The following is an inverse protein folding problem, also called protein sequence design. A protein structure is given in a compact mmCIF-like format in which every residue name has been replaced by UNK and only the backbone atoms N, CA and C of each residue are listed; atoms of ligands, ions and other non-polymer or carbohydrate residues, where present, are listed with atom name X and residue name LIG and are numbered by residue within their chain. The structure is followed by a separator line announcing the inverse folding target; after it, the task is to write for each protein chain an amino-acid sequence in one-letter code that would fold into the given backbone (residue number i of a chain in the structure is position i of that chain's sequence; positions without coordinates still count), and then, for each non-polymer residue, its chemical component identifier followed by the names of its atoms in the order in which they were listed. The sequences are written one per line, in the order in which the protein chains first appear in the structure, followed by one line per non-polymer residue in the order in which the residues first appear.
data_IF_269805642658
#
_entry.id   IF_269805642658
#
_cell.length_a   1.000
_cell.length_b   1.000
_cell.length_c   1.000
_cell.angle_alpha   90.00
_cell.angle_beta   90.00
_cell.angle_gamma   90.00
#
_symmetry.space_group_name_H-M   'P 1'
#
loop_
_entity.id
_entity.type
_entity.pdbx_description
1 polymer ?
#
# COMPACT_ATOMS: atom_id res chain seq x y z
N UNK A 1 -20.75 -9.08 8.35
CA UNK A 1 -20.37 -8.26 8.41
C UNK A 1 -21.16 -6.93 8.82
N UNK A 2 -20.91 -5.34 9.82
CA UNK A 2 -21.78 -4.54 9.24
C UNK A 2 -21.01 -3.79 8.25
N UNK A 3 -21.81 -3.65 7.23
CA UNK A 3 -21.16 -2.77 6.23
C UNK A 3 -21.50 -1.01 6.60
N UNK A 4 -20.18 -0.56 6.37
CA UNK A 4 -20.48 1.19 6.47
C UNK A 4 -20.45 1.05 5.32
N UNK A 5 -21.35 1.87 4.90
CA UNK A 5 -21.73 2.12 3.55
C UNK A 5 -21.58 4.11 3.72
N UNK A 6 -20.77 4.37 2.86
CA UNK A 6 -20.24 5.66 2.31
C UNK A 6 -20.65 6.26 1.33
N UNK A 7 -22.38 6.75 1.45
CA UNK A 7 -23.26 7.25 0.34
C UNK A 7 -22.86 9.00 0.54
N UNK A 8 -22.67 9.08 -0.32
CA UNK A 8 -22.82 10.70 -0.46
C UNK A 8 -20.96 11.53 -0.16
N UNK A 9 -20.79 12.60 0.07
CA UNK A 9 -19.52 13.08 -0.53
C UNK A 9 -18.91 12.60 1.59
N UNK A 10 -18.07 12.90 1.54
CA UNK A 10 -17.21 12.66 2.84
C UNK A 10 -15.71 13.89 2.79
N UNK A 11 -15.78 14.10 4.47
CA UNK A 11 -14.81 14.90 4.18
C UNK A 11 -13.61 14.13 5.01
N UNK A 12 -13.69 13.68 6.03
CA UNK A 12 -12.72 12.42 6.84
C UNK A 12 -14.03 11.10 7.05
N UNK A 13 -13.11 10.11 6.18
CA UNK A 13 -13.47 8.39 7.33
C UNK A 13 -12.12 8.53 7.98
N UNK A 14 -12.44 8.49 9.57
CA UNK A 14 -10.36 8.02 10.27
C UNK A 14 -11.06 6.69 11.21
N UNK A 15 -10.23 6.12 11.16
CA UNK A 15 -9.96 5.11 12.08
C UNK A 15 -8.38 5.19 13.19
N UNK A 16 -9.24 5.46 14.46
CA UNK A 16 -8.02 5.65 15.49
C UNK A 16 -7.72 4.39 16.31
N UNK A 17 -6.96 4.13 17.01
CA UNK A 17 -6.55 3.14 18.14
C UNK A 17 -7.37 1.67 17.55
N UNK A 18 -7.53 1.39 16.74
CA UNK A 18 -8.68 0.00 16.40
C UNK A 18 -7.53 -0.79 15.66
N UNK A 19 -7.94 -2.32 16.78
CA UNK A 19 -7.81 -3.63 15.79
C UNK A 19 -8.99 -3.59 14.70
N UNK A 20 -8.64 -3.65 13.44
CA UNK A 20 -9.47 -3.73 12.18
C UNK A 20 -8.98 -5.28 12.05
N UNK A 21 -9.84 -6.45 11.73
CA UNK A 21 -9.22 -7.96 11.39
C UNK A 21 -10.42 -8.20 11.07
N UNK A 22 -10.66 -8.73 9.44
CA UNK A 22 -11.40 -9.77 8.69
C UNK A 22 -11.29 -10.95 9.07
N UNK A 23 -11.70 -11.98 8.35
CA UNK A 23 -11.42 -13.44 8.33
C UNK A 23 -10.82 -13.89 8.62
N UNK A 24 -10.20 -13.56 6.97
CA UNK A 24 -8.88 -14.02 6.05
C UNK A 24 -8.26 -13.02 5.48
N UNK A 25 -7.47 -13.59 4.45
CA UNK A 25 -6.68 -12.81 3.18
C UNK A 25 -7.33 -13.08 2.00
N UNK A 26 -8.65 -13.83 2.11
CA UNK A 26 -9.06 -14.81 0.94
C UNK A 26 -10.89 -13.59 0.70
N UNK A 27 -10.89 -12.74 2.47
CA UNK A 27 -12.43 -12.99 3.11
C UNK A 27 -12.61 -10.77 1.98
N UNK A 28 -13.01 -10.05 2.96
CA UNK A 28 -13.23 -8.57 2.67
C UNK A 28 -12.15 -8.04 2.61
N UNK A 29 -12.16 -6.08 2.52
CA UNK A 29 -11.61 -5.11 2.63
C UNK A 29 -11.59 -4.38 4.09
N UNK A 30 -10.95 -3.66 4.49
CA UNK A 30 -11.29 -2.62 5.71
C UNK A 30 -12.20 -1.43 5.29
N UNK A 31 -11.53 -1.05 4.11
CA UNK A 31 -12.69 -0.21 3.27
C UNK A 31 -12.74 0.05 1.77
N UNK A 32 -13.47 -0.21 1.61
CA UNK A 32 -13.89 -0.85 -0.31
C UNK A 32 -15.30 0.65 -0.49
N UNK A 33 -14.32 1.52 -0.85
CA UNK A 33 -14.95 2.85 -1.83
C UNK A 33 -15.93 2.24 -2.92
N UNK A 34 -17.23 2.39 -3.63
CA UNK A 34 -17.58 1.99 -4.60
C UNK A 34 -18.44 3.08 -5.54
N UNK A 35 -19.25 2.72 -6.23
CA UNK A 35 -19.78 3.58 -7.32
C UNK A 35 -21.09 4.37 -6.37
N UNK A 36 -21.69 4.03 -5.97
CA UNK A 36 -22.34 5.07 -5.10
C UNK A 36 -21.70 5.28 -4.07
N UNK A 37 -20.25 5.63 -3.47
CA UNK A 37 -19.15 6.44 -2.65
C UNK A 37 -19.19 7.72 -3.18
N UNK A 38 -19.67 9.16 -2.60
CA UNK A 38 -19.40 9.93 -3.17
C UNK A 38 -17.76 10.86 -3.35
N UNK A 39 -17.60 12.01 -3.42
CA UNK A 39 -16.17 12.57 -2.96
C UNK A 39 -15.85 12.08 -1.38
N UNK A 40 -14.49 11.84 -1.32
CA UNK A 40 -13.72 11.84 0.10
C UNK A 40 -12.64 12.74 0.02
N UNK A 41 -12.31 13.40 1.30
CA UNK A 41 -11.04 14.39 1.08
C UNK A 41 -10.56 13.69 1.98
N UNK A 42 -10.91 12.78 2.85
CA UNK A 42 -9.69 11.71 3.07
C UNK A 42 -9.88 10.21 3.89
N UNK A 43 -9.04 9.08 4.00
CA UNK A 43 -9.26 8.67 4.38
C UNK A 43 -7.43 8.20 5.41
N UNK A 44 -8.22 7.82 6.33
CA UNK A 44 -7.08 7.76 7.58
C UNK A 44 -6.92 6.89 8.35
N UNK A 45 -6.03 6.08 8.97
CA UNK A 45 -5.77 5.26 10.00
C UNK A 45 -4.67 5.17 10.93
N UNK A 46 -4.82 5.69 12.05
CA UNK A 46 -3.82 6.36 13.14
C UNK A 46 -4.08 5.13 14.37
N UNK A 47 -2.90 4.59 14.58
CA UNK A 47 -2.83 3.80 15.61
C UNK A 47 -3.50 2.68 15.74
N UNK A 48 -3.29 2.46 14.37
CA UNK A 48 -4.43 1.15 14.25
C UNK A 48 -3.56 0.17 14.01
N UNK A 49 -4.11 -1.46 14.48
CA UNK A 49 -3.82 -2.96 14.18
C UNK A 49 -4.54 -3.31 12.95
N UNK A 50 -3.89 -3.62 11.78
CA UNK A 50 -4.58 -4.00 10.68
C UNK A 50 -4.04 -5.02 10.31
N UNK A 51 -5.48 -6.90 10.09
CA UNK A 51 -5.01 -7.84 9.95
C UNK A 51 -6.11 -8.51 9.12
N UNK A 52 -5.22 -9.60 8.48
CA UNK A 52 -6.25 -10.68 8.18
C UNK A 52 -7.29 -10.39 7.17
N UNK A 53 -7.06 -9.18 5.99
CA UNK A 53 -7.70 -8.99 5.19
C UNK A 53 -7.12 -9.03 4.06
N UNK A 54 -8.31 -9.08 2.74
CA UNK A 54 -7.51 -8.92 1.58
C UNK A 54 -7.08 -7.64 0.51
N UNK A 55 -7.36 -6.88 1.36
CA UNK A 55 -6.59 -5.47 0.90
C UNK A 55 -7.24 -4.62 2.25
N UNK A 56 -6.19 -3.60 2.42
CA UNK A 56 -6.50 -2.53 3.51
C UNK A 56 -7.98 -1.30 2.81
N UNK A 57 -7.11 -0.94 1.77
CA UNK A 57 -8.17 0.05 0.75
C UNK A 57 -8.26 -0.17 -0.48
N UNK A 58 -9.73 -0.51 -0.74
CA UNK A 58 -9.81 -1.29 -2.15
C UNK A 58 -10.80 -0.28 -2.76
N UNK A 59 -10.32 0.75 -3.81
CA UNK A 59 -11.94 1.13 -4.83
C UNK A 59 -11.76 0.12 -5.72
N UNK A 60 -13.31 -0.08 -5.92
CA UNK A 60 -14.31 -1.18 -6.79
C UNK A 60 -15.11 -0.49 -7.45
N UNK A 61 -14.30 0.01 -8.85
CA UNK A 61 -15.56 1.03 -9.93
C UNK A 61 -15.74 2.20 -9.15
N UNK A 62 -15.04 2.75 -8.46
CA UNK A 62 -15.16 4.23 -7.82
C UNK A 62 -14.96 4.88 -9.18
N UNK A 63 -15.74 6.57 -9.04
CA UNK A 63 -16.31 6.98 -10.23
C UNK A 63 -15.32 8.60 -9.94
N UNK A 64 -15.39 8.71 -8.32
CA UNK A 64 -15.11 9.97 -7.63
C UNK A 64 -13.54 9.96 -7.54
N UNK A 65 -13.46 10.93 -6.40
CA UNK A 65 -12.28 11.63 -6.22
C UNK A 65 -11.72 11.27 -4.34
N UNK A 66 -10.56 10.81 -4.16
CA UNK A 66 -10.08 10.52 -2.62
C UNK A 66 -9.13 11.44 -2.84
N UNK A 67 -9.01 12.78 -1.83
CA UNK A 67 -7.93 13.42 -1.87
C UNK A 67 -6.63 12.78 -1.33
N UNK A 68 -6.73 12.20 -0.11
CA UNK A 68 -5.49 11.53 0.33
C UNK A 68 -6.19 10.44 1.55
N UNK A 69 -5.15 9.41 1.21
CA UNK A 69 -5.00 8.37 1.83
C UNK A 69 -3.98 8.38 2.80
N UNK A 70 -4.19 8.36 4.23
CA UNK A 70 -2.52 8.57 5.10
C UNK A 70 -2.99 7.37 6.12
N UNK A 71 -1.78 6.74 6.14
CA UNK A 71 -1.86 5.33 7.32
C UNK A 71 -0.45 5.78 7.93
N UNK A 72 -0.69 6.20 9.47
CA UNK A 72 0.31 6.99 10.34
C UNK A 72 0.13 5.57 11.77
N UNK A 73 1.40 5.54 12.23
CA UNK A 73 1.53 4.76 13.59
C UNK A 73 1.03 3.19 13.69
N UNK A 74 0.96 2.15 12.52
CA UNK A 74 0.00 1.64 12.32
C UNK A 74 1.30 0.51 12.41
N UNK A 75 0.35 -0.99 12.66
CA UNK A 75 0.78 -2.08 12.10
C UNK A 75 -0.37 -2.68 11.51
N UNK A 76 0.71 -3.25 10.15
CA UNK A 76 -0.46 -3.75 9.49
C UNK A 76 0.31 -5.28 9.02
N UNK A 77 -0.77 -6.30 9.06
CA UNK A 77 0.13 -7.59 8.69
C UNK A 77 -1.04 -8.62 8.30
N UNK A 78 -0.18 -9.88 7.30
CA UNK A 78 -1.16 -10.70 6.90
C UNK A 78 -2.78 -10.13 5.97
N UNK A 79 -1.81 -9.69 4.80
CA UNK A 79 -2.89 -8.77 3.68
C UNK A 79 -2.72 -9.99 2.95
N UNK A 80 -4.01 -9.66 1.83
CA UNK A 80 -3.84 -11.05 0.94
C UNK A 80 -3.65 -10.15 -0.56
N UNK A 81 -4.65 -10.69 -1.64
CA UNK A 81 -3.99 -10.48 -2.99
C UNK A 81 -3.85 -8.77 -2.96
N UNK A 82 -4.60 -7.94 -2.46
CA UNK A 82 -5.01 -6.73 -3.28
C UNK A 82 -4.14 -5.78 -2.22
N UNK A 83 -3.00 -6.29 -1.08
CA UNK A 83 -2.26 -5.25 -0.97
C UNK A 83 -2.93 -3.95 -0.01
N UNK A 84 -2.19 -3.05 0.41
CA UNK A 84 -2.36 -1.55 1.29
C UNK A 84 -3.11 -0.81 0.38
N UNK A 85 -3.16 -0.46 -1.03
CA UNK A 85 -3.87 0.56 -1.61
C UNK A 85 -4.36 -0.27 -2.54
N UNK A 86 -5.43 -0.06 -3.77
CA UNK A 86 -5.29 -0.64 -4.63
C UNK A 86 -6.73 -0.14 -5.13
N UNK A 87 -6.29 0.99 -6.37
CA UNK A 87 -6.89 1.98 -7.27
C UNK A 87 -6.67 1.39 -8.65
N UNK A 88 -6.77 0.06 -9.00
CA UNK A 88 -6.72 -0.05 -10.74
C UNK A 88 -7.59 -0.09 -11.53
N UNK A 89 -9.12 -0.54 -10.71
CA UNK A 89 -10.09 -0.75 -11.79
C UNK A 89 -10.74 0.66 -11.56
N UNK A 90 -10.30 1.76 -11.48
CA UNK A 90 -10.45 3.16 -11.45
C UNK A 90 -10.49 4.24 -12.24
N UNK A 91 -10.65 5.51 -12.43
CA UNK A 91 -10.38 6.71 -13.32
C UNK A 91 -9.19 7.30 -13.14
N UNK A 92 -8.54 7.46 -13.81
CA UNK A 92 -7.34 8.18 -13.56
C UNK A 92 -6.77 9.08 -12.69
N UNK A 93 -7.68 9.99 -11.83
CA UNK A 93 -8.04 10.90 -11.11
C UNK A 93 -8.44 10.16 -9.59
N UNK A 94 -9.05 9.14 -9.54
CA UNK A 94 -9.47 8.66 -8.10
C UNK A 94 -9.01 8.69 -6.86
N UNK A 95 -7.42 8.78 -6.75
CA UNK A 95 -6.62 9.44 -5.36
C UNK A 95 -5.38 9.70 -5.80
N UNK A 96 -5.52 11.18 -5.30
CA UNK A 96 -4.45 11.98 -5.79
C UNK A 96 -3.01 12.07 -4.72
N UNK A 97 -3.54 11.46 -3.39
CA UNK A 97 -2.11 11.13 -2.63
C UNK A 97 -2.46 9.59 -1.41
N UNK A 98 -1.19 9.41 -1.44
CA UNK A 98 -1.11 8.03 -0.92
C UNK A 98 0.24 8.21 0.23
N UNK A 99 0.12 8.32 1.34
CA UNK A 99 1.30 8.21 2.79
C UNK A 99 0.96 7.44 3.76
N UNK A 100 2.10 6.78 3.89
CA UNK A 100 2.63 5.60 4.68
C UNK A 100 3.53 6.05 5.60
N UNK A 101 3.47 6.49 6.93
CA UNK A 101 4.59 6.64 7.75
C UNK A 101 4.35 5.86 8.93
N UNK A 102 5.85 6.01 9.95
CA UNK A 102 5.58 5.25 11.06
C UNK A 102 5.53 3.71 11.12
N UNK A 103 5.31 3.07 10.11
CA UNK A 103 4.19 1.77 10.29
C UNK A 103 5.23 0.41 9.66
N UNK A 104 4.80 -0.36 10.44
CA UNK A 104 5.70 -1.50 10.21
C UNK A 104 4.23 -2.51 9.23
N UNK A 105 5.06 -3.17 8.44
CA UNK A 105 4.03 -3.84 7.30
C UNK A 105 4.98 -5.04 6.92
N UNK A 106 4.01 -6.02 7.60
CA UNK A 106 4.52 -7.34 7.25
C UNK A 106 3.92 -8.30 6.58
N UNK A 107 4.14 -9.26 5.76
CA UNK A 107 3.35 -10.62 5.26
C UNK A 107 1.98 -9.91 3.97
N UNK A 108 2.36 -9.30 3.15
CA UNK A 108 1.49 -9.38 1.95
C UNK A 108 1.46 -10.30 0.86
N UNK A 109 0.63 -11.04 0.66
CA UNK A 109 0.32 -12.30 -0.24
C UNK A 109 0.82 -12.03 -1.63
N UNK A 110 0.63 -13.18 -2.32
CA UNK A 110 1.09 -13.21 -3.64
C UNK A 110 -0.20 -12.14 -4.58
N UNK A 111 0.11 -11.55 -5.68
CA UNK A 111 -0.29 -10.34 -6.66
C UNK A 111 -0.57 -9.26 -5.48
N UNK A 112 -0.48 -9.02 -4.59
CA UNK A 112 -0.22 -8.28 -3.48
C UNK A 112 0.85 -7.71 -3.64
N UNK A 113 0.99 -6.10 -4.06
CA UNK A 113 1.37 -4.75 -4.18
C UNK A 113 0.86 -4.31 -3.18
N UNK A 114 2.51 -3.32 -2.33
CA UNK A 114 1.62 -2.96 -1.13
C UNK A 114 0.80 -1.32 -1.70
N UNK A 115 0.83 -0.93 -2.88
CA UNK A 115 -0.09 -0.15 -3.84
C UNK A 115 -0.36 -0.72 -5.45
N UNK A 116 -1.63 -1.00 -5.55
CA UNK A 116 -1.60 -1.19 -7.38
C UNK A 116 -2.74 -0.14 -7.78
N UNK A 117 -2.16 0.71 -8.27
CA UNK A 117 -2.67 1.84 -9.10
C UNK A 117 -2.94 1.75 -10.41
N UNK A 118 -3.88 2.64 -11.44
CA UNK A 118 -3.67 2.51 -12.74
C UNK A 118 -3.89 4.23 -12.90
N UNK A 119 -3.24 4.88 -12.18
CA UNK A 119 -3.21 6.38 -12.69
C UNK A 119 -1.73 7.31 -12.60
N UNK A 120 -1.92 8.49 -13.60
CA UNK A 120 -0.72 9.04 -13.51
C UNK A 120 -0.57 9.91 -12.37
N UNK A 121 -1.22 10.87 -12.03
CA UNK A 121 -1.24 11.83 -11.02
C UNK A 121 -1.28 11.76 -9.52
N UNK A 122 -0.79 10.34 -9.18
CA UNK A 122 -1.05 9.91 -7.59
C UNK A 122 0.14 10.56 -7.11
N UNK A 123 0.34 11.16 -5.78
CA UNK A 123 1.65 11.40 -4.85
C UNK A 123 1.38 9.93 -3.84
N UNK A 124 2.98 9.66 -3.61
CA UNK A 124 3.05 8.64 -3.19
C UNK A 124 4.04 8.39 -2.38
N UNK A 125 4.22 8.30 -0.78
CA UNK A 125 5.17 8.64 0.10
C UNK A 125 5.16 7.80 1.37
N UNK A 126 6.22 6.78 1.58
CA UNK A 126 6.57 6.16 2.77
C UNK A 126 7.81 6.70 3.31
N UNK A 127 7.44 6.65 4.57
CA UNK A 127 8.51 7.72 5.39
C UNK A 127 8.53 6.77 6.62
N UNK A 128 10.09 6.27 7.09
CA UNK A 128 9.98 5.55 8.96
C UNK A 128 9.51 4.56 8.40
N UNK A 129 8.78 3.75 7.33
CA UNK A 129 8.49 2.22 7.66
C UNK A 129 9.24 0.85 7.25
N UNK A 130 8.95 0.03 8.00
CA UNK A 130 9.55 -1.49 7.97
C UNK A 130 8.25 -2.06 7.11
N UNK A 131 9.03 -2.94 6.18
CA UNK A 131 8.89 -3.98 5.19
C UNK A 131 8.90 -5.38 5.26
N UNK A 132 8.12 -6.60 6.01
CA UNK A 132 9.04 -7.73 6.27
C UNK A 132 7.85 -8.58 5.43
N UNK A 133 8.57 -9.40 4.48
CA UNK A 133 8.01 -10.57 3.80
C UNK A 133 6.83 -10.09 2.73
N UNK A 134 6.80 -8.60 1.95
CA UNK A 134 5.88 -7.98 1.49
C UNK A 134 5.59 -8.27 -0.32
N UNK A 135 5.04 -9.18 -0.64
CA UNK A 135 4.97 -9.31 -2.00
C UNK A 135 5.69 -10.43 -2.36
N UNK A 136 5.70 -10.85 -3.82
CA UNK A 136 6.37 -11.85 -4.38
C UNK A 136 7.51 -11.81 -5.59
N UNK A 137 8.50 -12.82 -5.08
CA UNK A 137 9.30 -13.07 -6.79
C UNK A 137 8.61 -12.83 -8.66
N UNK A 138 9.37 -11.91 -8.83
CA UNK A 138 8.91 -12.12 -10.27
C UNK A 138 7.81 -10.35 -10.47
N UNK A 139 7.21 -10.10 -8.95
CA UNK A 139 6.04 -9.42 -8.96
C UNK A 139 6.27 -7.87 -8.58
N UNK A 140 5.45 -6.88 -9.04
CA UNK A 140 6.09 -5.36 -8.32
C UNK A 140 6.08 -5.06 -6.93
N UNK A 141 6.35 -4.64 -6.10
CA UNK A 141 6.25 -4.09 -5.02
C UNK A 141 5.67 -3.09 -5.27
N UNK A 142 5.56 -1.94 -5.88
CA UNK A 142 4.32 -0.93 -6.46
C UNK A 142 4.07 -1.08 -8.13
N UNK A 143 3.07 -1.47 -8.27
CA UNK A 143 2.51 -1.46 -9.72
C UNK A 143 1.45 -0.68 -10.10
N UNK A 144 1.98 -0.18 -10.90
CA UNK A 144 0.88 1.02 -11.92
C UNK A 144 0.23 1.23 -13.12
N UNK A 145 0.08 -0.46 -13.37
CA UNK A 145 -0.20 -0.57 -14.34
C UNK A 145 0.17 0.22 -16.02
N UNK A 146 1.24 0.31 -15.93
CA UNK A 146 1.29 1.47 -17.41
C UNK A 146 1.39 2.92 -17.28
N UNK A 147 1.41 3.46 -15.64
CA UNK A 147 1.36 4.80 -15.28
C UNK A 147 2.52 5.10 -14.73
N UNK A 148 3.12 6.34 -14.85
CA UNK A 148 4.00 6.93 -14.68
C UNK A 148 4.02 7.82 -13.10
N UNK A 149 3.88 7.65 -11.93
CA UNK A 149 4.04 8.39 -11.45
C UNK A 149 5.33 7.70 -10.19
N UNK A 150 5.93 8.86 -9.51
CA UNK A 150 7.26 8.43 -8.41
C UNK A 150 7.05 8.59 -7.56
N UNK A 151 7.06 6.89 -6.73
CA UNK A 151 7.01 6.34 -5.33
C UNK A 151 8.40 7.23 -4.60
N UNK A 152 7.92 7.64 -3.40
CA UNK A 152 9.44 8.56 -2.27
C UNK A 152 9.29 6.99 -1.36
N UNK A 153 10.51 6.34 -1.13
CA UNK A 153 10.89 6.03 0.19
C UNK A 153 11.83 6.73 1.08
N UNK A 154 11.80 7.02 1.92
CA UNK A 154 12.00 7.88 3.15
C UNK A 154 12.51 7.31 4.27
N UNK A 155 13.83 6.85 4.90
CA UNK A 155 14.24 6.44 6.19
C UNK A 155 13.60 4.97 6.09
N UNK A 156 13.11 4.33 5.02
CA UNK A 156 13.00 2.79 5.25
C UNK A 156 13.35 1.69 5.19
N UNK A 157 12.92 0.46 5.71
CA UNK A 157 13.66 -0.95 5.58
C UNK A 157 12.61 -1.70 4.88
N UNK A 158 13.25 -2.93 4.13
CA UNK A 158 12.65 -3.80 3.34
C UNK A 158 13.78 -5.14 3.74
N UNK A 159 12.85 -5.89 4.10
CA UNK A 159 13.29 -7.74 4.24
C UNK A 159 12.36 -8.44 4.07
N UNK A 160 13.23 -9.94 3.19
CA UNK A 160 12.43 -11.21 3.76
C UNK A 160 13.11 -11.72 4.80
N UNK A 161 12.45 -13.10 4.56
CA UNK A 161 12.64 -14.48 5.01
C UNK A 161 13.78 -15.34 4.64
N UNK A 162 13.68 -15.08 3.32
CA UNK A 162 14.40 -15.78 2.21
C UNK A 162 14.73 -14.88 1.05
N UNK A 163 15.89 -16.02 0.15
CA UNK A 163 16.04 -15.17 -0.86
C UNK A 163 15.46 -14.71 -1.88
N UNK A 164 14.70 -13.66 -2.16
CA UNK A 164 13.83 -13.22 -3.46
C UNK A 164 13.89 -12.39 -4.20
N UNK A 165 13.43 -12.71 -5.28
CA UNK A 165 13.95 -11.63 -6.33
C UNK A 165 12.65 -10.53 -7.37
N UNK A 166 12.46 -9.60 -6.46
CA UNK A 166 11.12 -8.80 -6.82
C UNK A 166 11.73 -7.78 -7.83
N UNK A 167 10.39 -7.37 -8.36
CA UNK A 167 10.58 -5.75 -9.16
C UNK A 167 10.32 -5.23 -8.01
N UNK A 168 10.86 -4.03 -8.74
CA UNK A 168 10.86 -2.61 -7.38
C UNK A 168 9.40 -2.19 -7.62
N UNK A 169 9.19 -1.22 -8.78
CA UNK A 169 8.34 -0.41 -9.41
C UNK A 169 7.74 -0.83 -10.75
N UNK A 170 6.98 -0.35 -11.69
CA UNK A 170 6.84 -1.07 -12.75
C UNK A 170 7.08 -0.36 -13.78
N UNK A 171 7.33 0.95 -13.07
CA UNK A 171 7.94 2.08 -14.22
C UNK A 171 9.42 1.80 -14.30
N UNK A 172 9.76 1.34 -13.55
CA UNK A 172 11.64 1.33 -12.53
C UNK A 172 12.18 2.87 -12.13
N UNK A 173 10.99 3.58 -12.09
CA UNK A 173 11.19 4.60 -11.43
C UNK A 173 10.67 5.36 -9.59
N UNK A 174 12.01 5.25 -9.12
CA UNK A 174 11.61 5.60 -7.45
C UNK A 174 12.39 6.34 -6.93
N UNK A 175 12.06 7.56 -5.83
CA UNK A 175 13.28 8.13 -5.46
C UNK A 175 13.43 7.31 -4.24
N UNK A 176 14.50 7.27 -3.66
CA UNK A 176 14.99 6.43 -2.16
C UNK A 176 15.83 7.66 -1.22
N UNK A 177 15.65 7.85 -0.20
CA UNK A 177 16.54 8.45 0.79
C UNK A 177 16.40 7.68 1.95
N UNK A 178 18.10 7.26 2.99
CA UNK A 178 18.13 6.55 4.07
C UNK A 178 17.10 5.31 3.61
N UNK A 179 17.13 4.87 2.85
CA UNK A 179 16.14 3.03 2.49
C UNK A 179 16.90 2.11 2.48
N UNK A 180 16.73 1.34 3.14
CA UNK A 180 17.83 -0.41 2.91
C UNK A 180 16.96 -1.05 2.59
N UNK A 181 17.35 -2.21 2.71
CA UNK A 181 17.17 -3.63 1.98
C UNK A 181 18.10 -4.87 2.00
N UNK A 182 17.53 -5.52 3.31
CA UNK A 182 18.25 -6.82 3.66
C UNK A 182 19.13 -7.29 2.33
N UNK A 183 19.88 -8.20 3.00
CA UNK A 183 20.22 -9.45 1.35
C UNK A 183 19.88 -10.41 1.14
N UNK A 184 18.87 -10.54 1.09
CA UNK A 184 17.69 -11.32 0.98
C UNK A 184 16.39 -11.25 -0.07
N UNK A 185 16.35 -9.58 0.03
CA UNK A 185 15.91 -9.12 -0.78
C UNK A 185 16.76 -8.43 -2.31
N UNK A 186 16.31 -9.21 -3.19
CA UNK A 186 17.13 -8.66 -4.22
C UNK A 186 15.58 -8.45 -5.39
N UNK A 187 16.29 -7.66 -6.64
CA UNK A 187 15.84 -6.78 -7.38
C UNK A 187 16.15 -7.27 -8.72
N UNK A 188 15.11 -8.13 -9.47
CA UNK A 188 15.09 -8.05 -10.93
C UNK A 188 14.79 -7.18 -12.16
N UNK A 189 14.15 -5.54 -11.46
CA UNK A 189 13.80 -4.71 -12.11
C UNK A 189 13.36 -3.41 -10.83
N UNK A 190 14.26 -2.43 -11.74
CA UNK A 190 14.44 -1.24 -10.40
C UNK A 190 14.82 -1.51 -9.20
N UNK A 191 15.21 -1.27 -8.03
CA UNK A 191 15.54 -0.85 -7.32
C UNK A 191 15.04 -0.07 -6.03
N UNK A 192 14.33 -0.38 -4.88
CA UNK A 192 14.11 0.39 -3.56
C UNK A 192 15.21 0.13 -2.69
N UNK A 193 15.58 1.80 -2.20
CA UNK A 193 16.94 1.31 -1.36
C UNK A 193 18.05 1.03 -1.39
N UNK A 194 18.81 1.22 -0.97
CA UNK A 194 20.62 0.60 -0.88
C UNK A 194 20.74 -0.43 -0.39
N UNK A 195 21.53 -1.74 -1.05
CA UNK A 195 21.66 -3.57 -0.12
C UNK A 195 22.56 -2.79 1.49
N UNK A 196 21.67 -3.24 1.99
CA UNK A 196 22.45 -3.10 3.81
C UNK A 196 23.26 -4.21 4.16
N UNK A 197 24.63 -3.79 3.36
CA UNK A 197 25.48 -5.11 3.30
C UNK A 197 26.09 -4.87 5.22
N UNK A 198 26.19 -6.12 5.94
CA UNK A 198 26.79 -6.01 7.12
C UNK A 198 28.13 -5.76 6.96
N UNK A 199 28.83 -5.14 7.84
CA UNK A 199 30.42 -4.57 7.85
C UNK A 199 30.62 -6.09 8.50
N UNK A 200 31.14 -6.92 7.68
CA UNK A 200 32.54 -7.42 8.55
C UNK A 200 33.41 -6.80 9.17
#
# INVERSE_FOLDING_TARGET
MKVVKLEGDKGIVKFTNMNLKNKGTDADYIISPDAKAGNISSIQFEKCKISNTRGVVRFDKYTKQTDAISIYNCVINNIGSYGIVNSKITNDNCVKSIKITNATIANVEADGCIVNSQQNGIEMAFTSCTFWNCGQGGKNFINLNSKNPVPVFDSCLLGWDSAIAMKAVSTKKVTCTNTYYTSDCTWSNGKIGEDMKAKG
#
